data_IF_547679674421
#
_entry.id   IF_547679674421
#
_cell.length_a   1.000
_cell.length_b   1.000
_cell.length_c   1.000
_cell.angle_alpha   90.00
_cell.angle_beta   90.00
_cell.angle_gamma   90.00
#
_symmetry.space_group_name_H-M   'P 1'
#
loop_
_entity.id
_entity.type
_entity.pdbx_description
1 polymer ?
#
# COMPACT_ATOMS: atom_id res chain seq x y z
N UNK A 1 -4.66 12.35 20.48
CA UNK A 1 -5.13 12.36 19.10
C UNK A 1 -4.85 11.17 18.33
N UNK A 2 -5.73 10.57 17.76
CA UNK A 2 -5.28 9.47 17.03
C UNK A 2 -5.59 9.88 15.38
N UNK A 3 -4.69 10.05 14.56
CA UNK A 3 -4.82 10.89 13.10
C UNK A 3 -4.29 9.27 12.41
N UNK A 4 -5.30 8.88 11.59
CA UNK A 4 -5.24 7.23 11.52
C UNK A 4 -5.23 7.95 9.19
N UNK A 5 -4.52 7.22 8.84
CA UNK A 5 -4.98 7.23 7.31
C UNK A 5 -4.96 5.94 6.51
N UNK A 6 -6.38 5.39 6.39
CA UNK A 6 -6.15 4.39 5.44
C UNK A 6 -6.12 4.33 3.96
N UNK A 7 -5.57 4.06 3.23
CA UNK A 7 -5.12 4.07 1.62
C UNK A 7 -5.60 2.37 1.18
N UNK A 8 -6.03 2.74 -0.03
CA UNK A 8 -6.36 1.49 -0.73
C UNK A 8 -5.94 1.58 -2.23
N UNK A 9 -5.27 0.72 -2.12
CA UNK A 9 -4.19 0.67 -3.55
C UNK A 9 -5.21 0.23 -4.82
N UNK A 10 -4.99 0.83 -6.12
CA UNK A 10 -6.60 -0.47 -6.59
C UNK A 10 -6.10 -0.38 -7.99
N UNK A 11 -5.29 -2.07 -8.09
CA UNK A 11 -4.53 -1.92 -9.55
C UNK A 11 -5.44 -3.02 -10.57
N UNK A 12 -4.61 -2.70 -11.79
CA UNK A 12 -5.29 -3.59 -12.75
C UNK A 12 -4.37 -4.37 -13.42
N UNK A 13 -4.14 -5.31 -13.07
CA UNK A 13 -3.13 -6.53 -13.84
C UNK A 13 -3.73 -7.85 -14.39
N UNK A 14 -2.62 -8.40 -15.05
CA UNK A 14 -2.96 -9.84 -15.47
C UNK A 14 -2.45 -10.58 -14.62
N UNK A 15 -2.87 -11.74 -13.95
CA UNK A 15 -3.20 -12.45 -12.86
C UNK A 15 -1.49 -12.91 -12.61
N UNK A 16 -1.37 -13.40 -13.94
CA UNK A 16 0.82 -13.81 -13.49
C UNK A 16 1.46 -12.86 -13.06
N UNK A 17 0.57 -11.16 -12.70
CA UNK A 17 1.69 -10.52 -12.28
C UNK A 17 1.12 -10.24 -10.91
N UNK A 18 0.37 -10.91 -9.79
CA UNK A 18 -0.57 -10.69 -8.79
C UNK A 18 0.65 -11.02 -7.57
N UNK A 19 1.26 -12.00 -8.01
CA UNK A 19 2.33 -12.24 -6.69
C UNK A 19 3.51 -10.90 -6.81
N UNK A 20 3.96 -11.20 -7.78
CA UNK A 20 5.07 -9.37 -7.85
C UNK A 20 4.47 -8.41 -7.14
N UNK A 21 3.12 -8.27 -7.26
CA UNK A 21 2.20 -6.92 -7.26
C UNK A 21 2.49 -7.26 -5.49
N UNK A 22 1.86 -8.50 -4.79
CA UNK A 22 1.91 -8.69 -3.55
C UNK A 22 3.14 -8.14 -3.08
N UNK A 23 4.10 -8.45 -3.33
CA UNK A 23 5.39 -8.28 -2.79
C UNK A 23 5.76 -6.93 -3.34
N UNK A 24 5.48 -6.01 -4.23
CA UNK A 24 5.92 -4.53 -4.41
C UNK A 24 5.34 -3.68 -3.29
N UNK A 25 3.79 -4.19 -3.37
CA UNK A 25 2.86 -3.37 -2.40
C UNK A 25 3.76 -2.98 -0.94
N UNK A 26 4.08 -4.86 -0.40
CA UNK A 26 4.33 -4.72 1.12
C UNK A 26 6.05 -3.90 1.60
N UNK A 27 6.97 -3.20 0.32
CA UNK A 27 7.89 -2.65 -0.32
C UNK A 27 7.48 -1.27 0.26
N UNK A 28 6.47 -0.93 -1.13
CA UNK A 28 5.92 0.37 -0.81
C UNK A 28 5.38 1.00 0.38
N UNK A 29 4.84 0.31 1.23
CA UNK A 29 4.27 0.48 2.53
C UNK A 29 5.94 0.94 3.76
N UNK A 30 6.93 0.78 3.40
CA UNK A 30 8.38 1.10 4.33
C UNK A 30 8.85 2.17 3.25
N UNK A 31 8.70 1.74 1.92
CA UNK A 31 9.58 2.27 1.53
C UNK A 31 8.96 4.00 0.83
N UNK A 32 7.71 3.98 1.10
CA UNK A 32 7.09 5.47 0.92
C UNK A 32 7.75 6.47 1.51
N UNK A 33 8.24 7.79 0.92
CA UNK A 33 9.32 8.97 1.20
C UNK A 33 7.68 9.68 2.24
N UNK A 34 6.18 9.38 1.65
CA UNK A 34 5.42 10.10 2.46
C UNK A 34 4.94 9.65 3.54
N UNK A 35 4.91 8.35 3.70
CA UNK A 35 4.34 7.49 4.50
C UNK A 35 5.76 7.54 5.88
N UNK A 36 7.08 7.15 5.21
CA UNK A 36 8.19 7.59 6.08
C UNK A 36 7.74 9.18 7.45
N UNK A 37 7.86 9.83 6.46
CA UNK A 37 7.59 10.97 7.24
C UNK A 37 6.80 11.94 8.20
N UNK A 38 5.38 10.81 7.87
CA UNK A 38 4.04 11.05 8.50
C UNK A 38 4.07 9.80 9.77
N UNK A 39 4.40 8.82 9.13
CA UNK A 39 4.44 7.68 10.61
C UNK A 39 4.71 7.63 12.08
N UNK A 40 5.57 8.76 12.33
CA UNK A 40 5.90 8.71 14.00
C UNK A 40 4.47 9.95 14.37
N UNK A 41 3.80 10.41 13.79
CA UNK A 41 2.50 11.50 14.15
C UNK A 41 1.49 10.50 13.71
N UNK A 42 1.22 9.69 12.87
CA UNK A 42 0.28 8.95 12.46
C UNK A 42 0.02 7.76 11.84
N UNK A 43 -0.72 6.53 12.00
CA UNK A 43 -0.97 5.61 11.87
C UNK A 43 -1.61 5.07 10.50
N UNK A 44 -0.78 4.53 9.65
CA UNK A 44 -1.12 4.27 8.11
C UNK A 44 -1.49 2.78 7.88
N UNK A 45 -2.42 2.35 7.42
CA UNK A 45 -2.44 1.41 6.82
C UNK A 45 -2.99 0.99 5.38
N UNK A 46 -2.53 0.21 4.56
CA UNK A 46 -2.60 -0.51 3.12
C UNK A 46 -3.50 -1.65 2.97
N UNK A 47 -4.05 -1.36 2.21
CA UNK A 47 -5.29 -2.24 1.87
C UNK A 47 -4.88 -2.27 -0.34
N UNK A 48 -4.68 -3.58 -0.73
CA UNK A 48 -4.26 -3.94 -2.01
C UNK A 48 -5.63 -4.16 -2.62
N UNK A 49 -6.66 -3.30 -3.42
CA UNK A 49 -7.68 -3.59 -4.39
C UNK A 49 -7.31 -4.19 -5.93
N UNK A 50 -6.58 -4.97 -6.12
CA UNK A 50 -6.33 -6.24 -7.53
C UNK A 50 -7.41 -6.90 -8.00
N UNK A 51 -7.87 -6.25 -9.60
CA UNK A 51 -8.79 -6.40 -10.15
C UNK A 51 -7.75 -6.89 -11.23
N UNK A 52 -8.06 -8.49 -11.55
CA UNK A 52 -7.64 -9.28 -12.86
C UNK A 52 -7.98 -8.76 -14.01
N UNK A 53 -7.61 -9.16 -15.06
CA UNK A 53 -8.39 -8.57 -16.69
C UNK A 53 -7.45 -9.82 -17.07
#
# INVERSE_FOLDING_TARGET
MLKRIKQTLHLTAEEKDRETIERVVKVYEDSCPVSASIKPAIEITSELNLTTK
#
